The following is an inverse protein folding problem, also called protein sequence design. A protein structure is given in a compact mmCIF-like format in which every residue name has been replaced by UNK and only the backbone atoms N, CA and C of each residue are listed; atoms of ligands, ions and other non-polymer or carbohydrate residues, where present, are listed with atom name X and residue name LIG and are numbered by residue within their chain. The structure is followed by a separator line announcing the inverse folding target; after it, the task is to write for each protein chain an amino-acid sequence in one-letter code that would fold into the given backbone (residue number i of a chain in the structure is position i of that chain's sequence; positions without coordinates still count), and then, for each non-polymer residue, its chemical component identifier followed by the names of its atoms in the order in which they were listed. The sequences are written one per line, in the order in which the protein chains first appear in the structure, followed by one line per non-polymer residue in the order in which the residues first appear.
data_IF_855294523900
#
_entry.id   IF_855294523900
#
_cell.length_a   1.000
_cell.length_b   1.000
_cell.length_c   1.000
_cell.angle_alpha   90.00
_cell.angle_beta   90.00
_cell.angle_gamma   90.00
#
_symmetry.space_group_name_H-M   'P 1'
#
loop_
_entity.id
_entity.type
_entity.pdbx_description
1 polymer ?
#
# COMPACT_ATOMS: atom_id res chain seq x y z
N UNK A 1 3.99 15.18 -6.06
CA UNK A 1 4.55 14.07 -4.92
C UNK A 1 3.54 12.72 -5.42
N UNK A 2 4.26 12.14 -5.46
CA UNK A 2 3.49 10.71 -5.45
C UNK A 2 3.49 9.63 -4.35
N UNK A 3 3.81 10.44 -3.21
CA UNK A 3 4.61 10.05 -1.91
C UNK A 3 6.12 9.41 -1.77
N UNK A 4 6.59 9.24 -2.50
CA UNK A 4 8.00 8.35 -2.81
C UNK A 4 9.09 9.53 -3.17
N UNK A 5 8.83 10.54 -3.99
CA UNK A 5 9.27 11.19 -5.14
C UNK A 5 8.32 12.73 -5.57
N UNK A 6 8.73 13.35 -6.17
CA UNK A 6 7.87 14.29 -6.95
C UNK A 6 8.48 14.47 -8.42
N UNK A 7 7.68 14.52 -8.83
CA UNK A 7 7.36 13.78 -10.72
C UNK A 7 6.60 15.40 -11.02
N UNK A 8 7.25 16.37 -11.89
CA UNK A 8 6.86 17.81 -12.88
C UNK A 8 6.60 16.85 -13.85
N UNK A 9 5.26 16.87 -14.26
CA UNK A 9 4.87 16.30 -16.05
C UNK A 9 4.51 18.47 -16.49
N UNK A 10 5.38 18.75 -17.43
CA UNK A 10 5.12 18.84 -18.36
C UNK A 10 3.29 19.52 -18.64
N UNK A 11 2.80 20.69 -19.40
CA UNK A 11 1.36 20.70 -19.65
C UNK A 11 2.08 20.26 -21.49
N UNK A 12 1.55 18.93 -21.76
CA UNK A 12 0.80 18.45 -23.03
C UNK A 12 -0.42 18.76 -23.23
N UNK A 13 -0.32 19.17 -24.72
CA UNK A 13 -1.81 19.10 -25.11
C UNK A 13 -2.38 17.94 -25.54
N UNK A 14 -1.78 16.92 -25.70
CA UNK A 14 -1.59 15.47 -25.66
C UNK A 14 -3.05 14.45 -25.71
N UNK A 15 -4.02 14.48 -26.42
CA UNK A 15 -5.20 13.99 -25.74
C UNK A 15 -4.74 12.60 -24.84
N UNK A 16 -5.68 12.53 -23.69
CA UNK A 16 -5.57 11.31 -23.04
C UNK A 16 -6.21 10.26 -24.18
N UNK A 17 -5.16 9.19 -24.05
CA UNK A 17 -5.78 8.10 -24.83
C UNK A 17 -6.07 6.94 -23.17
N UNK A 18 -7.42 6.88 -23.12
CA UNK A 18 -7.75 5.91 -22.61
C UNK A 18 -7.27 4.33 -23.15
N UNK A 19 -6.25 4.04 -22.21
CA UNK A 19 -5.80 2.25 -22.36
C UNK A 19 -7.55 1.61 -22.85
N UNK A 20 -7.56 1.58 -23.60
CA UNK A 20 -8.25 -0.39 -23.52
C UNK A 20 -7.83 -1.33 -22.76
N UNK A 21 -8.93 -1.64 -21.82
CA UNK A 21 -8.80 -3.21 -21.40
C UNK A 21 -8.24 -4.33 -22.12
N UNK A 22 -7.15 -4.86 -22.12
CA UNK A 22 -7.28 -6.26 -22.95
C UNK A 22 -7.51 -7.44 -21.71
N UNK A 23 -8.51 -7.78 -22.43
CA UNK A 23 -9.45 -9.25 -21.61
C UNK A 23 -7.79 -9.96 -21.75
N UNK A 24 -8.01 -10.27 -20.46
CA UNK A 24 -6.48 -11.37 -19.61
C UNK A 24 -6.90 -12.52 -20.54
N UNK A 25 -5.65 -12.78 -21.10
CA UNK A 25 -6.24 -14.66 -21.67
C UNK A 25 -6.36 -15.52 -20.11
N UNK A 26 -7.19 -16.44 -20.64
CA UNK A 26 -7.31 -17.66 -19.71
C UNK A 26 -5.67 -17.87 -19.07
N UNK A 27 -5.71 -17.86 -17.87
CA UNK A 27 -4.15 -18.15 -17.01
C UNK A 27 -4.14 -19.97 -16.92
N UNK A 28 -3.16 -20.24 -18.17
CA UNK A 28 -2.75 -21.75 -17.94
C UNK A 28 -2.80 -22.28 -16.74
N UNK A 29 -2.69 -23.57 -16.48
CA UNK A 29 -2.82 -24.37 -15.50
C UNK A 29 -1.33 -24.50 -14.37
N UNK A 30 0.19 -24.70 -15.51
CA UNK A 30 0.80 -24.37 -14.90
C UNK A 30 1.52 -23.02 -14.06
N UNK A 31 0.52 -21.63 -14.60
CA UNK A 31 0.99 -19.99 -14.60
C UNK A 31 0.27 -20.04 -12.89
N UNK A 32 -1.22 -20.58 -12.77
CA UNK A 32 -1.81 -20.91 -11.26
C UNK A 32 -0.83 -21.62 -10.74
N UNK A 33 -0.22 -22.66 -10.29
CA UNK A 33 0.01 -23.53 -9.69
C UNK A 33 1.36 -22.54 -9.74
N UNK A 34 2.32 -21.63 -10.34
CA UNK A 34 3.71 -21.20 -10.25
C UNK A 34 3.01 -20.06 -9.70
N UNK A 35 1.61 -19.17 -9.48
CA UNK A 35 1.59 -18.06 -8.68
C UNK A 35 1.11 -18.54 -7.21
N UNK A 36 0.30 -19.68 -7.21
CA UNK A 36 0.25 -20.20 -5.82
C UNK A 36 1.96 -20.53 -4.80
N UNK A 37 2.47 -21.39 -5.61
CA UNK A 37 3.64 -22.02 -5.43
C UNK A 37 4.62 -20.16 -5.13
N UNK A 38 5.01 -19.51 -5.53
CA UNK A 38 5.61 -18.13 -5.52
C UNK A 38 5.14 -17.59 -4.36
N UNK A 39 3.68 -17.43 -3.70
CA UNK A 39 3.25 -17.09 -2.35
C UNK A 39 3.86 -17.60 -1.50
N UNK A 40 3.82 -19.22 -1.53
CA UNK A 40 4.63 -20.06 -0.38
C UNK A 40 5.84 -20.32 -0.48
N UNK A 41 6.67 -20.16 -1.43
CA UNK A 41 8.19 -20.36 -1.49
C UNK A 41 8.76 -19.13 -0.12
N UNK A 42 9.23 -19.43 0.59
CA UNK A 42 10.31 -18.81 1.92
C UNK A 42 12.12 -18.54 1.58
N UNK A 43 12.37 -17.56 1.76
CA UNK A 43 13.52 -17.58 1.18
C UNK A 43 13.94 -15.84 0.87
N UNK A 44 15.39 -15.74 0.71
CA UNK A 44 15.95 -14.61 -0.57
C UNK A 44 15.89 -14.76 -1.86
N UNK A 45 15.78 -14.19 -2.84
CA UNK A 45 15.43 -13.97 -3.87
C UNK A 45 15.75 -15.07 -5.11
N UNK A 46 17.16 -15.34 -4.99
CA UNK A 46 18.23 -16.33 -5.49
C UNK A 46 17.36 -17.87 -4.97
N UNK A 47 17.41 -18.00 -3.70
CA UNK A 47 17.39 -19.44 -3.12
C UNK A 47 15.38 -19.60 -3.39
N UNK A 48 14.55 -18.53 -3.57
CA UNK A 48 13.21 -18.89 -3.77
C UNK A 48 13.05 -19.22 -5.31
N UNK A 49 14.05 -18.47 -5.75
CA UNK A 49 13.93 -18.64 -7.81
C UNK A 49 14.78 -20.10 -8.02
N UNK A 50 15.50 -21.00 -7.18
CA UNK A 50 15.74 -22.03 -7.47
C UNK A 50 14.98 -23.12 -6.98
N UNK A 51 14.41 -22.60 -5.86
CA UNK A 51 13.01 -23.33 -5.40
C UNK A 51 12.20 -23.90 -6.35
N UNK A 52 11.83 -23.17 -6.94
CA UNK A 52 10.77 -22.80 -8.00
C UNK A 52 11.33 -23.61 -9.53
N UNK A 53 12.38 -23.65 -9.43
CA UNK A 53 13.19 -23.83 -10.66
C UNK A 53 13.03 -25.49 -10.84
N UNK A 54 13.52 -25.81 -9.32
CA UNK A 54 13.20 -27.68 -9.05
C UNK A 54 12.15 -28.18 -9.27
N UNK A 55 11.14 -27.20 -8.90
CA UNK A 55 10.14 -27.81 -8.49
C UNK A 55 9.23 -27.98 -10.19
N UNK A 56 9.39 -27.02 -11.03
CA UNK A 56 8.77 -26.59 -12.21
C UNK A 56 9.65 -27.56 -13.34
N UNK A 57 10.57 -27.25 -13.54
CA UNK A 57 11.69 -28.22 -14.39
C UNK A 57 10.57 -29.55 -14.79
N UNK A 58 10.17 -30.60 -14.06
CA UNK A 58 9.80 -32.02 -14.45
C UNK A 58 8.10 -31.69 -15.50
N UNK A 59 7.91 -30.33 -15.63
CA UNK A 59 6.69 -30.08 -16.00
C UNK A 59 6.71 -29.85 -17.83
N UNK A 60 8.15 -29.28 -18.00
CA UNK A 60 8.86 -28.87 -19.15
C UNK A 60 9.90 -30.34 -19.78
N UNK A 61 9.94 -29.91 -21.12
CA UNK A 61 10.57 -30.77 -21.99
C UNK A 61 11.78 -30.98 -21.83
N UNK A 62 12.44 -29.99 -21.61
CA UNK A 62 14.30 -29.47 -21.32
C UNK A 62 14.39 -28.60 -19.95
N UNK A 63 15.52 -28.25 -19.61
CA UNK A 63 15.55 -27.24 -18.64
C UNK A 63 15.51 -25.69 -19.15
N UNK A 64 16.10 -25.86 -19.94
CA UNK A 64 15.90 -24.26 -20.42
C UNK A 64 14.60 -23.85 -20.55
N UNK A 65 13.80 -24.62 -21.52
CA UNK A 65 12.46 -23.92 -21.07
C UNK A 65 11.76 -24.09 -20.47
N UNK A 66 11.94 -24.61 -18.77
CA UNK A 66 11.53 -24.57 -17.63
C UNK A 66 12.11 -23.31 -16.66
N UNK A 67 13.63 -22.85 -17.18
CA UNK A 67 14.62 -21.69 -16.66
C UNK A 67 13.47 -20.21 -17.44
N UNK A 68 12.79 -20.54 -18.27
CA UNK A 68 13.19 -19.68 -19.24
C UNK A 68 11.46 -19.14 -18.77
N UNK A 69 10.54 -20.07 -17.96
CA UNK A 69 9.00 -19.86 -17.72
C UNK A 69 9.55 -19.23 -16.36
N UNK A 70 10.02 -19.89 -15.62
CA UNK A 70 10.63 -19.32 -13.40
C UNK A 70 10.71 -18.22 -13.97
N UNK A 71 11.83 -17.50 -14.72
CA UNK A 71 12.65 -16.60 -15.15
C UNK A 71 11.65 -15.29 -15.35
N UNK A 72 10.61 -15.62 -16.30
CA UNK A 72 9.73 -14.39 -16.80
C UNK A 72 8.59 -14.29 -15.65
N UNK A 73 8.30 -15.44 -15.08
CA UNK A 73 7.02 -15.10 -14.44
C UNK A 73 7.77 -14.98 -12.54
N UNK A 74 8.72 -15.33 -12.41
CA UNK A 74 9.57 -15.07 -11.00
C UNK A 74 9.67 -13.29 -11.37
N UNK A 75 9.66 -13.02 -11.98
CA UNK A 75 10.12 -11.18 -12.44
C UNK A 75 9.10 -10.85 -12.66
N UNK A 76 8.15 -11.11 -12.99
CA UNK A 76 6.59 -10.65 -13.21
C UNK A 76 6.09 -10.36 -11.95
N UNK A 77 6.30 -11.83 -11.27
CA UNK A 77 5.34 -11.55 -9.89
C UNK A 77 6.20 -10.62 -8.68
N UNK A 78 7.39 -10.75 -8.89
CA UNK A 78 7.95 -10.06 -7.91
C UNK A 78 7.96 -8.63 -8.05
N UNK A 79 8.12 -8.05 -9.38
CA UNK A 79 7.27 -6.59 -9.77
C UNK A 79 6.42 -6.02 -9.31
N UNK A 80 5.18 -7.00 -9.35
CA UNK A 80 3.68 -6.81 -9.20
C UNK A 80 3.54 -6.72 -7.77
N UNK A 81 4.53 -7.87 -7.26
CA UNK A 81 4.43 -7.66 -5.51
C UNK A 81 4.82 -6.09 -5.20
N UNK A 82 6.20 -5.53 -5.69
CA UNK A 82 6.91 -4.58 -5.32
C UNK A 82 5.83 -3.10 -6.13
N UNK A 83 5.29 -3.41 -6.89
CA UNK A 83 4.17 -1.70 -7.28
C UNK A 83 3.17 -2.10 -6.33
N UNK A 84 2.52 -3.38 -5.73
CA UNK A 84 1.68 -3.08 -4.86
C UNK A 84 2.23 -2.61 -3.36
N UNK A 85 3.46 -2.68 -2.79
CA UNK A 85 4.39 -2.06 -1.54
C UNK A 85 4.06 -0.49 -1.87
N UNK A 86 4.93 0.02 -3.31
CA UNK A 86 5.01 1.14 -3.71
C UNK A 86 3.16 2.03 -3.75
N UNK A 87 2.77 0.85 -4.49
CA UNK A 87 1.20 1.72 -3.82
C UNK A 87 0.40 2.31 -2.92
N UNK A 88 0.72 1.13 -1.88
CA UNK A 88 0.70 1.66 -0.41
C UNK A 88 1.57 2.33 0.16
N UNK A 89 2.27 2.42 -0.18
CA UNK A 89 3.38 3.46 1.26
C UNK A 89 3.08 5.12 0.14
N UNK A 90 3.01 4.97 -1.29
CA UNK A 90 2.59 6.41 -1.48
C UNK A 90 1.53 6.83 -1.22
N UNK A 91 0.14 6.50 -0.58
CA UNK A 91 -0.89 6.20 -0.23
C UNK A 91 -1.14 6.88 1.13
N UNK A 92 -0.25 6.16 1.87
CA UNK A 92 0.23 6.01 3.19
C UNK A 92 0.90 7.68 3.54
N UNK A 93 1.76 8.26 2.74
CA UNK A 93 2.22 9.60 2.66
C UNK A 93 1.95 10.37 1.78
N UNK A 94 0.73 10.76 1.08
CA UNK A 94 0.24 11.55 0.71
C UNK A 94 -1.14 11.84 1.14
N UNK A 95 -1.56 10.76 2.16
CA UNK A 95 -2.84 11.23 2.78
C UNK A 95 -2.72 11.39 4.38
N UNK A 96 -3.57 12.25 4.97
CA UNK A 96 -3.58 12.62 6.37
C UNK A 96 -4.24 10.98 7.21
N UNK A 97 -3.43 11.05 8.23
CA UNK A 97 -4.09 9.91 9.05
C UNK A 97 -4.05 10.21 10.33
N UNK A 98 -4.87 10.04 11.16
CA UNK A 98 -4.97 9.80 13.06
C UNK A 98 -5.01 8.81 13.86
N UNK A 99 -5.29 7.88 12.83
CA UNK A 99 -5.46 6.74 13.66
C UNK A 99 -4.37 5.12 13.14
N UNK A 100 -3.88 4.18 13.76
CA UNK A 100 -4.19 2.82 13.58
C UNK A 100 -5.23 2.09 14.22
N UNK A 101 -6.00 1.47 13.63
CA UNK A 101 -6.87 0.84 13.67
C UNK A 101 -6.81 -0.73 13.77
N UNK A 102 -7.41 -1.71 15.05
CA UNK A 102 -6.95 -3.03 14.39
C UNK A 102 -8.70 -3.71 15.58
N UNK A 103 -9.34 -3.95 14.22
CA UNK A 103 -10.48 -4.95 14.25
C UNK A 103 -10.50 -6.56 14.71
N UNK A 104 -10.94 -7.06 15.30
CA UNK A 104 -10.86 -7.99 15.78
C UNK A 104 -12.06 -8.16 16.38
N UNK A 105 -13.19 -9.83 15.69
CA UNK A 105 -13.89 -10.36 15.66
C UNK A 105 -14.59 -10.71 16.91
N UNK A 106 -15.36 -10.81 17.37
CA UNK A 106 -15.91 -11.85 18.48
C UNK A 106 -16.81 -13.71 17.85
N UNK A 107 -15.91 -14.47 17.71
CA UNK A 107 -16.81 -15.58 17.30
C UNK A 107 -18.12 -15.56 17.77
N UNK A 108 -18.40 -15.39 18.92
CA UNK A 108 -20.40 -15.39 19.09
C UNK A 108 -21.12 -14.49 18.58
N UNK A 109 -20.51 -13.52 18.01
CA UNK A 109 -21.52 -12.33 16.91
C UNK A 109 -20.93 -13.30 15.57
N UNK A 110 -20.22 -13.19 15.19
CA UNK A 110 -19.53 -13.32 13.14
C UNK A 110 -18.74 -14.57 13.36
N UNK A 111 -19.11 -15.17 12.16
CA UNK A 111 -18.40 -16.33 11.55
C UNK A 111 -16.77 -15.25 10.88
N UNK A 112 -16.11 -15.39 10.05
CA UNK A 112 -14.85 -14.41 9.16
C UNK A 112 -15.51 -14.28 8.79
N UNK A 113 -16.61 -15.28 7.60
CA UNK A 113 -17.22 -14.44 6.28
C UNK A 113 -17.76 -13.12 6.52
N UNK A 114 -18.92 -13.20 7.41
CA UNK A 114 -20.02 -12.50 8.09
C UNK A 114 -19.34 -10.95 8.83
N UNK A 115 -18.36 -11.20 9.27
CA UNK A 115 -16.95 -10.39 9.94
C UNK A 115 -16.67 -9.04 8.78
N UNK A 116 -16.09 -9.91 8.10
CA UNK A 116 -15.59 -9.35 6.49
C UNK A 116 -16.28 -8.65 5.74
N UNK A 117 -17.87 -8.92 5.17
CA UNK A 117 -18.27 -8.66 4.55
C UNK A 117 -19.10 -6.84 5.85
N UNK A 118 -19.33 -7.54 6.72
CA UNK A 118 -20.04 -6.44 7.84
C UNK A 118 -19.22 -4.96 8.01
N UNK A 119 -17.64 -5.88 8.32
CA UNK A 119 -16.67 -4.29 8.91
C UNK A 119 -16.23 -3.43 7.41
N UNK A 120 -16.57 -4.54 6.20
CA UNK A 120 -16.07 -3.68 4.87
C UNK A 120 -17.35 -2.62 4.88
N UNK A 121 -18.69 -2.79 5.28
CA UNK A 121 -19.73 -2.45 4.86
C UNK A 121 -19.63 -1.25 5.11
N UNK A 122 -19.53 -1.45 6.78
CA UNK A 122 -19.47 -0.18 7.75
C UNK A 122 -18.51 0.62 7.77
N UNK A 123 -17.09 0.36 6.88
CA UNK A 123 -16.05 0.96 6.88
C UNK A 123 -16.25 1.69 5.47
N UNK A 124 -16.83 1.72 4.43
CA UNK A 124 -17.58 1.68 3.39
C UNK A 124 -19.02 2.92 3.33
N UNK A 125 -19.61 2.77 4.36
CA UNK A 125 -20.66 3.59 4.62
C UNK A 125 -19.85 5.34 5.37
N UNK A 126 -18.95 4.74 6.50
CA UNK A 126 -18.36 5.95 7.12
C UNK A 126 -17.23 6.71 5.88
N UNK A 127 -16.54 6.04 4.66
CA UNK A 127 -16.04 6.83 3.99
C UNK A 127 -17.10 7.40 3.12
N UNK A 128 -18.46 6.86 2.86
CA UNK A 128 -19.22 7.56 1.99
C UNK A 128 -20.10 8.92 2.09
N UNK A 129 -19.99 8.51 3.78
CA UNK A 129 -21.25 9.23 4.41
C UNK A 129 -20.54 10.25 5.51
N UNK A 130 -19.48 10.23 5.95
CA UNK A 130 -18.88 11.01 7.42
C UNK A 130 -17.35 11.26 6.87
N UNK A 131 -16.65 11.23 5.31
CA UNK A 131 -15.54 11.39 4.76
C UNK A 131 -14.09 11.32 5.72
N UNK A 132 -14.66 9.46 6.13
CA UNK A 132 -13.65 8.94 6.45
C UNK A 132 -12.56 8.17 5.48
N UNK A 133 -11.09 8.07 5.83
CA UNK A 133 -10.43 7.44 4.72
C UNK A 133 -9.70 6.51 5.50
N UNK A 134 -9.40 5.64 4.45
CA UNK A 134 -9.07 4.30 5.30
C UNK A 134 -8.08 3.27 4.14
N UNK A 135 -6.75 2.51 4.87
CA UNK A 135 -6.56 1.98 3.82
C UNK A 135 -5.84 0.87 4.91
N UNK A 136 -5.87 -0.64 4.97
CA UNK A 136 -5.67 -1.62 5.44
C UNK A 136 -5.69 -3.03 4.98
N UNK A 137 -5.11 -3.51 5.69
CA UNK A 137 -5.02 -5.68 5.41
C UNK A 137 -5.70 -6.41 6.57
N UNK A 138 -6.13 -7.38 5.95
CA UNK A 138 -6.62 -8.41 6.81
C UNK A 138 -4.37 -8.88 7.39
N UNK A 139 -5.53 -9.55 8.26
CA UNK A 139 -4.06 -10.67 8.90
C UNK A 139 -4.70 -11.67 9.85
N UNK A 140 -4.36 -12.95 10.12
CA UNK A 140 -4.41 -14.09 10.59
C UNK A 140 -3.39 -14.19 11.80
N UNK A 141 -3.46 -14.60 13.18
CA UNK A 141 -2.99 -14.14 13.81
C UNK A 141 -1.99 -15.54 14.38
N UNK A 142 -0.75 -15.34 14.93
CA UNK A 142 -0.09 -16.81 15.23
C UNK A 142 -1.12 -17.26 16.62
N UNK A 143 -1.66 -16.75 17.24
CA UNK A 143 -2.59 -17.63 18.40
C UNK A 143 -3.41 -17.71 18.37
N UNK A 144 -4.20 -18.91 17.72
CA UNK A 144 -5.57 -19.33 17.08
C UNK A 144 -5.89 -18.73 16.09
N UNK A 145 -5.37 -18.25 14.76
CA UNK A 145 -5.27 -18.18 13.45
C UNK A 145 -6.77 -16.81 13.22
N UNK A 146 -7.16 -16.48 14.63
CA UNK A 146 -8.09 -15.40 14.32
C UNK A 146 -7.98 -14.47 13.40
N UNK A 147 -8.69 -14.05 12.75
CA UNK A 147 -9.12 -12.58 11.59
C UNK A 147 -8.75 -11.60 12.28
N UNK A 148 -8.03 -10.63 11.80
CA UNK A 148 -7.29 -9.47 11.99
C UNK A 148 -7.59 -8.43 10.92
N UNK A 149 -7.99 -7.00 11.29
CA UNK A 149 -8.44 -5.99 9.86
C UNK A 149 -7.54 -5.01 10.98
N UNK A 150 -6.24 -4.46 10.39
CA UNK A 150 -5.54 -3.56 10.75
C UNK A 150 -5.55 -2.08 9.24
N UNK A 151 -5.96 -1.02 9.64
CA UNK A 151 -5.81 -0.14 8.99
C UNK A 151 -4.87 1.43 9.19
N UNK A 152 -4.32 1.95 8.49
CA UNK A 152 -4.64 3.42 9.29
C UNK A 152 -6.05 4.14 8.71
N UNK A 153 -6.39 4.80 9.36
CA UNK A 153 -7.67 5.38 9.41
C UNK A 153 -7.62 7.17 9.29
N UNK A 154 -8.16 8.21 8.58
CA UNK A 154 -8.52 9.33 8.83
C UNK A 154 -10.15 8.98 8.86
N UNK A 155 -10.73 9.68 10.74
CA UNK A 155 -11.60 10.53 10.97
C UNK A 155 -11.83 11.85 11.41
N UNK A 156 -12.98 12.41 10.51
CA UNK A 156 -12.68 14.08 10.72
C UNK A 156 -13.21 14.16 11.92
N UNK A 157 -13.08 15.59 12.41
CA UNK A 157 -13.27 15.75 13.73
C UNK A 157 -15.39 15.52 14.09
N UNK A 158 -15.64 15.13 15.03
CA UNK A 158 -16.65 15.06 15.29
C UNK A 158 -17.51 13.76 14.45
N UNK A 159 -16.70 12.93 13.59
CA UNK A 159 -17.45 11.84 12.94
C UNK A 159 -17.14 10.42 13.49
N UNK A 160 -16.52 10.09 14.62
CA UNK A 160 -16.11 9.30 15.19
C UNK A 160 -17.52 8.51 15.66
N UNK A 161 -17.44 7.39 15.56
CA UNK A 161 -18.97 6.79 15.78
C UNK A 161 -18.78 6.34 17.63
N UNK A 162 -19.95 6.30 18.61
CA UNK A 162 -19.19 5.68 19.40
C UNK A 162 -18.39 6.94 20.55
N UNK A 163 -17.91 5.81 21.64
CA UNK A 163 -17.34 6.86 22.12
C UNK A 163 -15.48 5.93 22.01
N UNK A 164 -14.28 6.82 22.57
CA UNK A 164 -13.51 6.37 22.98
C UNK A 164 -12.98 6.00 24.62
N UNK A 165 -12.99 4.56 24.66
CA UNK A 165 -12.83 4.46 26.19
C UNK A 165 -11.29 3.16 26.17
N UNK A 166 -10.61 3.94 26.89
CA UNK A 166 -9.37 3.04 27.62
C UNK A 166 -9.82 1.63 28.72
N UNK A 167 -9.16 0.90 28.22
CA UNK A 167 -9.72 -0.52 28.34
C UNK A 167 -8.36 -1.10 28.83
N UNK A 168 -7.87 -1.90 30.18
CA UNK A 168 -6.92 -2.56 30.61
C UNK A 168 -6.71 -4.22 30.45
N UNK A 169 -5.54 -4.93 29.30
CA UNK A 169 -6.08 -6.14 28.57
C UNK A 169 -4.99 -6.76 29.37
N UNK A 170 -4.92 -8.33 29.50
CA UNK A 170 -3.70 -8.61 29.32
C UNK A 170 -3.37 -9.31 28.29
N UNK A 171 -2.18 -9.03 27.87
CA UNK A 171 -0.85 -9.31 26.79
C UNK A 171 -0.64 -11.13 26.98
N UNK A 172 -1.40 -11.90 26.45
CA UNK A 172 -0.68 -13.28 26.06
C UNK A 172 0.97 -13.13 26.03
N UNK A 173 1.32 -11.97 24.94
CA UNK A 173 2.23 -12.28 24.33
C UNK A 173 3.57 -11.32 25.21
N UNK A 174 3.16 -10.20 25.76
CA UNK A 174 4.06 -10.11 26.48
C UNK A 174 4.23 -9.86 28.03
N UNK A 175 3.05 -11.04 28.13
CA UNK A 175 2.99 -11.51 29.88
C UNK A 175 3.01 -10.36 31.02
N UNK A 176 1.86 -9.06 30.74
CA UNK A 176 1.85 -7.67 31.32
C UNK A 176 0.34 -7.58 30.94
N UNK A 177 -0.35 -6.88 31.65
CA UNK A 177 -1.55 -5.97 31.50
C UNK A 177 -0.97 -4.66 30.43
N UNK A 178 -1.12 -3.96 29.41
CA UNK A 178 -1.33 -3.41 28.53
C UNK A 178 -2.87 -2.29 28.67
N UNK A 179 -2.76 -1.17 28.10
CA UNK A 179 -3.84 -0.47 28.18
C UNK A 179 -4.10 -0.11 26.83
N UNK A 180 -5.49 -0.25 25.98
CA UNK A 180 -5.55 -0.26 24.52
C UNK A 180 -6.99 1.17 24.63
N UNK A 181 -6.69 1.60 23.59
CA UNK A 181 -7.75 2.59 23.67
C UNK A 181 -9.02 1.98 22.34
N UNK A 182 -10.68 1.76 22.75
CA UNK A 182 -11.39 0.70 22.27
C UNK A 182 -12.29 1.60 21.91
N UNK A 183 -13.00 1.18 20.98
CA UNK A 183 -14.69 2.09 20.81
C UNK A 183 -15.81 1.42 20.96
N UNK A 184 -16.08 1.83 21.47
CA UNK A 184 -17.54 1.25 22.05
C UNK A 184 -18.29 0.85 20.88
N UNK A 185 -18.87 2.07 19.90
CA UNK A 185 -19.37 0.63 18.86
C UNK A 185 -19.37 0.17 17.93
N UNK A 186 -17.68 -0.19 17.69
CA UNK A 186 -17.15 -1.02 16.88
C UNK A 186 -16.90 -2.51 18.18
N UNK A 187 -16.74 -1.97 19.43
CA UNK A 187 -16.29 -3.56 20.56
C UNK A 187 -18.27 -3.86 20.80
N UNK A 188 -19.38 -3.36 20.49
CA UNK A 188 -20.78 -3.93 20.83
C UNK A 188 -21.24 -4.10 19.15
N UNK A 189 -20.64 -3.77 18.10
CA UNK A 189 -21.01 -4.38 16.79
C UNK A 189 -20.07 -5.60 16.41
N UNK A 190 -18.99 -5.63 16.67
CA UNK A 190 -17.96 -6.50 16.18
C UNK A 190 -17.39 -7.68 17.00
N UNK A 191 -16.39 -6.86 17.98
CA UNK A 191 -15.56 -7.33 19.15
C UNK A 191 -14.98 -6.25 19.66
N UNK A 192 -13.35 -7.01 19.86
CA UNK A 192 -12.52 -5.80 20.23
C UNK A 192 -11.99 -4.81 19.21
N UNK A 193 -11.92 -3.41 19.19
CA UNK A 193 -11.62 -2.71 18.49
C UNK A 193 -9.69 -2.01 18.96
N UNK A 194 -8.86 -1.78 18.54
CA UNK A 194 -7.88 -0.99 19.00
C UNK A 194 -8.16 0.43 18.57
N UNK A 195 -7.47 1.58 18.64
CA UNK A 195 -7.44 2.78 18.21
C UNK A 195 -6.31 3.73 18.76
N UNK A 196 -5.02 3.10 18.02
CA UNK A 196 -3.98 3.86 18.30
C UNK A 196 -3.51 5.38 17.64
N UNK A 197 -3.37 6.30 18.29
CA UNK A 197 -2.90 7.51 17.74
C UNK A 197 -1.94 7.93 16.83
N UNK A 198 -2.17 8.18 15.81
CA UNK A 198 -0.71 8.55 14.62
C UNK A 198 -1.05 9.77 14.56
N UNK A 199 0.37 10.65 15.32
CA UNK A 199 0.47 11.90 14.71
C UNK A 199 1.74 12.59 14.30
N UNK A 200 2.55 11.56 13.60
CA UNK A 200 3.57 11.97 12.84
C UNK A 200 3.78 11.14 11.89
N UNK A 201 5.05 11.43 10.75
CA UNK A 201 5.03 10.33 9.86
C UNK A 201 6.16 9.11 10.24
N UNK A 202 6.52 9.08 11.39
CA UNK A 202 7.44 8.12 11.66
C UNK A 202 6.41 6.61 12.19
N UNK A 203 4.78 7.27 13.25
CA UNK A 203 3.81 6.23 13.12
C UNK A 203 3.71 5.99 11.86
N UNK A 204 3.10 6.47 11.08
CA UNK A 204 2.62 6.49 9.70
C UNK A 204 3.82 5.36 9.26
N UNK A 205 4.61 5.61 8.91
CA UNK A 205 5.57 4.79 8.25
C UNK A 205 5.53 3.11 9.31
N UNK A 206 5.63 3.36 10.23
CA UNK A 206 5.74 2.08 11.33
C UNK A 206 4.61 1.00 11.14
N UNK A 207 3.15 1.83 11.18
CA UNK A 207 2.43 1.16 10.67
C UNK A 207 2.12 0.90 9.09
N UNK A 208 2.35 1.39 7.88
CA UNK A 208 3.05 0.86 7.12
C UNK A 208 3.88 -0.51 6.97
N UNK A 209 4.70 -0.44 7.45
CA UNK A 209 5.47 -1.52 7.60
C UNK A 209 5.11 -2.69 8.26
N UNK A 210 4.34 -2.34 9.42
CA UNK A 210 3.68 -3.36 9.96
C UNK A 210 2.67 -3.75 9.27
N UNK A 211 1.74 -3.56 8.84
CA UNK A 211 0.82 -3.96 7.24
C UNK A 211 1.59 -4.98 6.31
N UNK A 212 2.44 -4.18 5.70
CA UNK A 212 3.46 -4.75 4.42
C UNK A 212 3.86 -6.12 4.75
N UNK A 213 4.37 -6.24 6.17
CA UNK A 213 4.71 -7.78 6.83
C UNK A 213 3.57 -8.93 6.81
N UNK A 214 2.72 -8.70 6.62
CA UNK A 214 1.33 -9.00 6.72
C UNK A 214 0.87 -9.89 5.41
N UNK A 215 0.90 -8.41 5.03
CA UNK A 215 0.41 -9.17 3.03
C UNK A 215 1.63 -9.95 2.29
N UNK A 216 2.79 -9.79 2.49
CA UNK A 216 4.14 -10.58 2.10
C UNK A 216 3.67 -12.12 2.60
N UNK A 217 2.90 -11.85 3.81
CA UNK A 217 2.51 -13.89 4.77
C UNK A 217 1.37 -14.60 3.77
N UNK A 218 0.19 -13.86 4.00
CA UNK A 218 -1.08 -14.05 3.08
C UNK A 218 -1.56 -14.31 2.09
N UNK A 219 -1.22 -13.30 1.08
CA UNK A 219 -1.43 -12.96 -0.46
C UNK A 219 -2.81 -12.00 0.03
N UNK A 220 -2.97 -11.95 1.31
CA UNK A 220 -4.40 -10.53 1.31
C UNK A 220 -4.28 -9.78 0.53
N UNK A 221 -5.55 -8.97 0.23
CA UNK A 221 -5.59 -7.75 -0.50
C UNK A 221 -5.54 -6.43 0.08
N UNK A 222 -4.55 -5.34 -0.30
CA UNK A 222 -5.38 -4.31 0.58
C UNK A 222 -5.77 -3.82 0.04
N UNK A 223 -6.96 -3.49 1.03
CA UNK A 223 -7.97 -2.43 1.50
C UNK A 223 -8.33 -0.82 1.28
N UNK A 224 -8.90 -0.25 0.19
CA UNK A 224 -8.10 0.86 0.11
C UNK A 224 -10.37 1.91 0.12
N UNK A 225 -10.11 2.95 1.34
CA UNK A 225 -11.31 3.39 0.78
C UNK A 225 -11.12 4.19 -0.43
N UNK A 226 -12.31 4.98 -1.12
CA UNK A 226 -12.63 5.93 -2.33
C UNK A 226 -11.91 7.28 -1.65
N UNK A 227 -11.44 7.76 -2.42
CA UNK A 227 -11.44 9.26 -2.77
C UNK A 227 -9.87 9.61 -1.92
N UNK A 228 -8.81 8.19 -1.60
CA UNK A 228 -7.89 8.41 -1.55
C UNK A 228 -6.83 8.77 -2.61
N UNK A 229 -6.17 10.02 -1.82
CA UNK A 229 -4.97 10.87 -3.33
C UNK A 229 -3.90 9.50 -3.66
N UNK A 230 -3.36 9.16 -4.47
CA UNK A 230 -2.47 8.85 -4.98
C UNK A 230 -1.29 9.51 -5.25
N UNK A 231 -1.19 10.88 -5.89
CA UNK A 231 -0.16 12.30 -5.88
C UNK A 231 -0.55 13.49 -5.26
N UNK A 232 0.23 14.42 -4.73
CA UNK A 232 -0.03 15.96 -4.78
C UNK A 232 0.31 16.38 -5.66
N UNK A 233 -0.57 17.38 -6.82
CA UNK A 233 -0.11 18.68 -7.57
C UNK A 233 0.33 19.42 -6.65
N UNK A 234 1.22 20.18 -7.05
CA UNK A 234 1.84 21.56 -6.95
C UNK A 234 2.05 22.27 -8.14
N UNK A 235 1.87 23.55 -8.79
CA UNK A 235 2.88 23.96 -9.74
C UNK A 235 4.00 24.26 -9.37
N UNK A 236 5.22 24.39 -10.61
CA UNK A 236 6.55 24.58 -10.48
C UNK A 236 7.01 25.55 -11.48
N UNK A 237 7.33 26.96 -11.22
CA UNK A 237 7.89 27.93 -11.47
C UNK A 237 8.99 27.49 -12.55
N UNK A 238 8.91 28.29 -13.63
CA UNK A 238 10.30 27.97 -14.53
C UNK A 238 11.46 28.83 -13.54
N UNK A 239 11.27 29.72 -12.95
CA UNK A 239 12.54 29.95 -12.20
C UNK A 239 12.75 29.34 -10.96
N UNK A 240 12.33 28.34 -10.06
CA UNK A 240 12.59 27.22 -9.49
C UNK A 240 13.25 26.10 -9.89
N UNK A 241 13.86 26.31 -11.10
CA UNK A 241 14.27 24.76 -12.28
C UNK A 241 15.88 25.53 -12.80
N UNK A 242 16.56 24.94 -11.88
CA UNK A 242 17.95 24.91 -12.40
C UNK A 242 18.21 23.86 -13.51
N UNK A 243 18.27 24.32 -14.65
CA UNK A 243 18.68 23.50 -15.52
C UNK A 243 20.00 24.06 -16.11
N UNK A 244 20.55 22.81 -16.30
CA UNK A 244 22.28 23.65 -17.21
C UNK A 244 22.33 24.14 -18.29
N UNK A 245 20.80 23.20 -19.20
CA UNK A 245 20.84 23.61 -20.60
C UNK A 245 19.79 24.27 -20.84
N UNK A 246 19.50 25.24 -20.74
CA UNK A 246 17.80 26.13 -20.83
C UNK A 246 17.50 25.50 -22.47
N UNK A 247 16.85 24.12 -22.72
CA UNK A 247 16.29 23.81 -24.10
C UNK A 247 14.66 23.70 -23.75
N UNK A 248 14.12 25.09 -23.84
CA UNK A 248 12.82 25.42 -23.82
C UNK A 248 11.61 24.64 -24.71
N UNK A 249 12.30 24.10 -25.56
CA UNK A 249 11.17 23.21 -26.54
C UNK A 249 10.85 22.09 -26.44
N UNK A 250 11.80 21.71 -25.36
CA UNK A 250 11.27 19.73 -24.76
C UNK A 250 10.55 19.91 -23.15
N UNK A 251 9.34 19.08 -23.82
CA UNK A 251 8.54 19.07 -22.20
C UNK A 251 9.49 18.71 -21.39
N UNK A 252 9.66 18.71 -20.34
CA UNK A 252 10.41 18.35 -19.01
C UNK A 252 9.84 17.24 -18.25
N UNK A 253 10.35 16.35 -17.56
CA UNK A 253 9.92 15.05 -17.02
C UNK A 253 10.57 14.97 -15.80
N UNK A 254 10.59 16.14 -14.48
CA UNK A 254 10.97 16.52 -13.35
C UNK A 254 10.89 15.27 -12.19
N UNK A 255 12.24 14.05 -11.92
CA UNK A 255 12.07 13.44 -10.69
C UNK A 255 12.46 13.81 -9.63
N UNK A 256 12.20 14.08 -8.68
CA UNK A 256 12.42 14.61 -7.37
C UNK A 256 12.71 13.40 -6.91
N UNK A 257 13.95 12.92 -6.37
CA UNK A 257 13.95 12.21 -5.40
C UNK A 257 15.38 13.01 -3.69
N UNK A 258 15.99 12.69 -3.31
CA UNK A 258 16.56 13.58 -2.80
C UNK A 258 16.87 14.99 -3.09
N UNK A 259 17.41 14.98 -4.61
CA UNK A 259 17.84 15.45 -5.61
C UNK A 259 16.71 15.60 -6.63
N UNK A 260 16.20 17.32 -6.94
CA UNK A 260 15.23 17.30 -7.71
C UNK A 260 16.15 16.86 -9.64
N UNK A 261 15.83 16.12 -10.37
CA UNK A 261 16.50 16.21 -11.52
C UNK A 261 15.74 16.19 -12.71
N UNK A 262 16.28 17.18 -13.29
CA UNK A 262 15.05 17.19 -14.49
C UNK A 262 15.19 15.92 -15.80
N UNK A 263 14.65 15.47 -16.36
CA UNK A 263 15.38 14.52 -17.88
C UNK A 263 14.55 14.71 -18.51
N UNK A 264 15.09 14.66 -20.05
CA UNK A 264 14.55 14.39 -21.17
C UNK A 264 14.68 13.34 -22.19
N UNK A 265 13.94 12.66 -22.39
CA UNK A 265 14.22 11.16 -22.91
C UNK A 265 14.77 10.30 -22.07
N UNK A 266 15.20 9.94 -20.78
CA UNK A 266 16.11 9.51 -20.02
C UNK A 266 17.48 10.52 -20.09
N UNK A 267 17.79 11.28 -20.48
CA UNK A 267 18.82 12.15 -20.34
C UNK A 267 18.97 13.16 -18.88
N UNK A 268 20.10 13.66 -18.25
CA UNK A 268 19.92 14.11 -17.39
C UNK A 268 20.08 15.72 -18.06
N UNK A 269 19.17 16.67 -17.99
CA UNK A 269 19.01 17.85 -18.57
C UNK A 269 19.53 18.81 -17.25
N UNK A 270 19.65 18.79 -16.02
CA UNK A 270 20.30 19.18 -14.59
C UNK A 270 19.38 18.60 -13.31
N UNK A 271 19.77 19.47 -12.35
CA UNK A 271 19.12 19.36 -10.87
C UNK A 271 18.58 21.01 -10.25
N UNK A 272 17.65 20.54 -9.63
CA UNK A 272 16.98 21.31 -8.84
C UNK A 272 17.65 21.52 -7.18
N UNK A 273 18.07 22.84 -6.83
CA UNK A 273 18.49 22.75 -5.68
C UNK A 273 17.45 22.30 -4.22
N UNK A 274 17.52 21.82 -2.81
CA UNK A 274 17.20 21.24 -2.29
C UNK A 274 16.45 22.32 -1.20
N UNK A 275 16.98 23.38 -0.98
CA UNK A 275 16.48 24.73 -0.85
C UNK A 275 15.13 25.14 -1.28
N UNK A 276 15.23 25.26 -2.96
CA UNK A 276 13.96 25.57 -4.12
C UNK A 276 13.21 24.25 -3.46
N UNK A 277 13.34 23.03 -3.58
CA UNK A 277 12.31 22.05 -3.32
C UNK A 277 11.96 22.34 -1.70
N UNK A 278 12.52 22.88 -0.73
CA UNK A 278 11.40 23.35 0.27
C UNK A 278 10.77 23.66 0.70
N UNK A 279 10.65 25.41 -0.58
CA UNK A 279 9.79 26.63 -0.99
C UNK A 279 8.89 26.32 -1.64
N UNK A 280 8.76 24.51 -2.47
CA UNK A 280 7.79 24.46 -2.99
C UNK A 280 6.22 24.61 -2.40
N UNK A 281 5.15 24.95 -2.21
CA UNK A 281 4.03 24.88 -1.87
C UNK A 281 3.60 23.38 -1.58
N UNK A 282 3.35 23.22 -0.48
CA UNK A 282 2.99 22.02 -0.63
C UNK A 282 1.22 21.51 -0.75
N UNK A 283 0.82 21.20 -1.76
CA UNK A 283 -0.47 20.86 -1.98
C UNK A 283 -0.82 20.12 -0.59
N UNK A 284 -1.97 20.75 -0.45
CA UNK A 284 -2.68 20.32 0.73
C UNK A 284 -3.81 18.94 0.35
#
# INVERSE_FOLDING_TARGET
YDGSHWIAIPHTERPYRQRRRRKQPEKSEELQQFGERFEKVKGGRKSRKAKLLLEFTPLFKDEDEAEQFVEEHFNRLSRNRWERYKRMIRRGYTNRWNFFCTYTYDSQKHTEDTFRSSLMNTLYHFSARRDWRYMGAWERGELGERLHFHALTYIPEGQMPGELEEHEDYSTKRHRREKSIQNSFFNERFGRSDFSAVNNAYEVSDSIKYMLKYISKNDEKIVYSRGLKTYVVSDVLDEDILCKTGDEEHGFKYILADNFTCMVDGEIMGTVSPEVIEKMPKAN
#
